data_IF_554662277486
#
_entry.id   IF_554662277486
#
_cell.length_a   1.000
_cell.length_b   1.000
_cell.length_c   1.000
_cell.angle_alpha   90.00
_cell.angle_beta   90.00
_cell.angle_gamma   90.00
#
_symmetry.space_group_name_H-M   'P 1'
#
loop_
_entity.id
_entity.type
_entity.pdbx_description
1 polymer ?
#
# COMPACT_ATOMS: atom_id res chain seq x y z
N UNK A 1 -7.75 -6.73 -7.88
CA UNK A 1 -6.75 -7.92 -7.30
C UNK A 1 -5.64 -7.00 -6.49
N UNK A 2 -4.97 -7.23 -5.69
CA UNK A 2 -3.98 -6.13 -5.03
C UNK A 2 -2.63 -7.34 -5.19
N UNK A 3 -1.64 -6.68 -5.67
CA UNK A 3 -0.23 -7.45 -6.29
C UNK A 3 0.58 -6.83 -5.59
N UNK A 4 1.45 -7.74 -4.62
CA UNK A 4 3.14 -7.16 -3.72
C UNK A 4 3.96 -7.07 -4.16
N UNK A 5 4.73 -6.17 -4.15
CA UNK A 5 6.26 -6.42 -4.51
C UNK A 5 7.08 -6.92 -3.49
N UNK A 6 8.22 -7.75 -3.45
CA UNK A 6 9.12 -8.19 -2.42
C UNK A 6 9.55 -7.27 -1.68
N UNK A 7 9.51 -6.18 -2.03
CA UNK A 7 10.08 -5.00 -0.87
C UNK A 7 8.74 -5.27 0.14
N UNK A 8 7.69 -5.16 -0.42
CA UNK A 8 6.31 -4.31 0.05
C UNK A 8 6.69 -6.00 0.99
N UNK A 9 6.55 -7.04 0.95
CA UNK A 9 5.98 -8.11 1.67
C UNK A 9 7.20 -8.05 2.95
N UNK A 10 8.21 -7.43 2.37
CA UNK A 10 9.21 -8.09 3.39
C UNK A 10 9.24 -6.67 4.48
N UNK A 11 8.70 -5.36 4.35
CA UNK A 11 8.52 -4.48 5.13
C UNK A 11 6.82 -4.93 6.18
N UNK A 12 6.08 -5.84 5.44
CA UNK A 12 4.90 -6.15 5.74
C UNK A 12 5.45 -6.99 7.02
N UNK A 13 6.28 -7.81 6.82
CA UNK A 13 6.50 -9.08 7.97
C UNK A 13 7.58 -7.95 9.19
N UNK A 14 7.93 -7.55 8.40
CA UNK A 14 8.90 -6.91 9.52
C UNK A 14 8.46 -5.68 10.37
N UNK A 15 7.09 -5.05 9.85
CA UNK A 15 6.46 -4.42 10.76
C UNK A 15 4.80 -4.87 11.21
N UNK A 16 4.76 -6.36 10.78
CA UNK A 16 3.59 -7.01 11.17
C UNK A 16 2.06 -6.59 10.85
N UNK A 17 2.34 -6.28 9.57
CA UNK A 17 1.19 -5.64 8.98
C UNK A 17 0.54 -6.61 8.07
N UNK A 18 -0.44 -6.74 8.21
CA UNK A 18 -1.63 -7.61 7.38
C UNK A 18 -1.78 -7.53 5.88
N UNK A 19 -1.88 -8.60 5.30
CA UNK A 19 -2.13 -8.43 3.69
C UNK A 19 -4.12 -7.75 3.71
N UNK A 20 -4.75 -7.97 5.08
CA UNK A 20 -6.13 -7.66 5.05
C UNK A 20 -6.10 -5.88 5.30
N UNK A 21 -5.11 -5.30 6.57
CA UNK A 21 -4.80 -4.03 6.90
C UNK A 21 -4.50 -3.35 5.86
N UNK A 22 -3.28 -3.96 4.55
CA UNK A 22 -3.33 -3.52 4.03
C UNK A 22 -4.16 -3.03 2.80
N UNK A 23 -5.19 -4.04 2.07
CA UNK A 23 -6.35 -4.09 1.62
C UNK A 23 -7.15 -2.86 2.04
N UNK A 24 -7.91 -2.85 3.46
CA UNK A 24 -8.21 -1.99 3.97
C UNK A 24 -7.80 -0.21 3.67
N UNK A 25 -6.26 -0.12 4.15
CA UNK A 25 -6.10 0.92 3.72
C UNK A 25 -6.32 1.49 2.15
N UNK A 26 -6.22 0.64 1.07
CA UNK A 26 -6.33 0.70 -0.13
C UNK A 26 -8.20 1.30 -0.31
N UNK A 27 -8.53 0.55 0.52
CA UNK A 27 -10.19 0.55 0.16
C UNK A 27 -10.73 1.78 1.12
N UNK A 28 -9.81 2.20 1.91
CA UNK A 28 -10.90 3.14 3.17
C UNK A 28 -10.07 4.25 3.59
N UNK A 29 -8.57 4.35 3.70
CA UNK A 29 -7.50 5.01 3.74
C UNK A 29 -7.58 6.13 2.93
N UNK A 30 -7.38 7.58 3.45
CA UNK A 30 -6.95 8.72 2.85
C UNK A 30 -5.84 8.49 1.35
N UNK A 31 -6.42 9.35 0.69
CA UNK A 31 -5.69 9.08 -0.80
C UNK A 31 -4.55 10.24 -1.09
N UNK A 32 -3.66 10.08 -1.19
CA UNK A 32 -2.94 11.18 -1.98
C UNK A 32 -2.35 10.88 -3.02
N UNK A 33 -2.26 12.00 -4.66
CA UNK A 33 -1.79 11.22 -5.34
C UNK A 33 -0.13 11.76 -5.71
N UNK A 34 0.52 11.17 -6.06
CA UNK A 34 1.90 11.55 -6.14
C UNK A 34 2.27 10.90 -8.11
N UNK A 35 2.84 12.09 -8.64
CA UNK A 35 3.07 12.22 -9.97
C UNK A 35 4.49 11.27 -10.22
N UNK A 36 4.39 10.14 -11.30
CA UNK A 36 3.62 10.34 -12.07
C UNK A 36 2.33 9.37 -12.08
N UNK A 37 2.59 7.83 -11.17
CA UNK A 37 1.27 7.19 -11.00
C UNK A 37 1.83 6.69 -9.82
N UNK A 38 1.64 7.40 -8.67
CA UNK A 38 1.67 6.65 -7.06
C UNK A 38 0.87 6.93 -6.12
N UNK A 39 0.31 6.17 -5.90
CA UNK A 39 -0.88 6.91 -5.05
C UNK A 39 -0.37 6.33 -3.64
N UNK A 40 -0.57 7.35 -2.60
CA UNK A 40 -0.37 6.49 -0.66
C UNK A 40 -1.62 6.68 -0.18
N UNK A 41 -1.77 5.66 0.12
CA UNK A 41 -2.91 5.40 1.11
C UNK A 41 -2.64 5.40 2.43
N UNK A 42 -3.18 6.78 3.52
CA UNK A 42 -2.61 6.85 4.45
C UNK A 42 -3.66 6.01 5.10
N UNK A 43 -3.50 5.34 6.37
CA UNK A 43 -4.44 4.28 6.94
C UNK A 43 -4.03 3.90 8.75
N UNK A 44 -4.61 4.07 9.92
CA UNK A 44 -4.09 4.29 10.92
C UNK A 44 -2.31 4.82 10.94
N UNK A 45 -1.67 3.94 11.50
CA UNK A 45 -0.58 4.29 11.71
C UNK A 45 0.74 4.20 10.54
N UNK A 46 0.06 3.65 9.51
CA UNK A 46 1.16 3.25 8.09
C UNK A 46 -0.07 4.22 6.83
N UNK A 47 1.43 3.71 5.86
CA UNK A 47 1.22 4.07 4.75
C UNK A 47 1.29 3.30 3.86
N UNK A 48 0.94 2.70 2.69
CA UNK A 48 0.74 1.56 1.64
C UNK A 48 1.02 2.66 0.82
N UNK A 49 2.04 2.60 -0.42
CA UNK A 49 2.08 3.36 -1.79
C UNK A 49 1.71 2.01 -2.31
N UNK A 50 1.17 2.26 -4.07
CA UNK A 50 0.93 1.57 -4.77
C UNK A 50 0.71 2.23 -5.96
N UNK A 51 0.56 1.39 -6.75
CA UNK A 51 0.89 2.05 -8.73
C UNK A 51 -0.40 1.12 -9.18
N UNK A 52 -1.20 2.31 -9.49
CA UNK A 52 -2.79 0.85 -10.55
C UNK A 52 -1.84 0.96 -11.66
N UNK A 53 -2.22 -0.28 -11.69
CA UNK A 53 -2.06 -1.08 -13.22
C UNK A 53 -3.48 -1.36 -14.12
N UNK A 54 -3.93 -1.24 -14.34
CA UNK A 54 -5.05 -1.18 -15.10
C UNK A 54 -6.40 -1.72 -14.03
N UNK A 55 -6.82 -2.43 -14.07
CA UNK A 55 -7.73 -2.54 -12.49
C UNK A 55 -7.09 -3.43 -11.18
N UNK A 56 -5.84 -3.50 -11.42
CA UNK A 56 -5.22 -4.20 -10.14
C UNK A 56 -4.38 -2.77 -9.49
N UNK A 57 -4.05 -3.18 -8.10
CA UNK A 57 -3.26 -2.26 -7.50
C UNK A 57 -2.07 -3.22 -7.38
N UNK A 58 -0.66 -2.53 -7.36
CA UNK A 58 0.41 -2.97 -7.42
C UNK A 58 0.98 -2.75 -5.92
N UNK A 59 0.78 -2.76 -4.59
CA UNK A 59 1.90 -2.58 -3.45
C UNK A 59 3.40 -2.37 -3.94
N UNK A 60 3.97 -1.01 -3.61
CA UNK A 60 5.41 -0.89 -3.76
C UNK A 60 6.37 -0.54 -2.80
N UNK A 61 5.81 -0.04 -1.60
CA UNK A 61 6.03 -0.56 -0.03
C UNK A 61 5.04 -0.23 1.07
N UNK A 62 5.11 -0.48 2.25
CA UNK A 62 4.55 -0.03 3.30
C UNK A 62 5.38 0.33 4.02
N UNK A 63 4.89 1.43 4.64
CA UNK A 63 5.79 2.94 5.41
C UNK A 63 5.33 2.88 6.96
N UNK A 64 5.78 2.38 8.15
CA UNK A 64 5.01 3.65 9.21
C UNK A 64 5.19 4.80 9.56
N UNK A 65 4.01 5.44 9.43
CA UNK A 65 4.49 6.91 10.10
C UNK A 65 4.77 7.22 11.85
#
# INVERSE_FOLDING_TARGET
>A
MVKYSKHAREQMIERGISENEVENAIKAGAKELHKPNKILHHYRYFTVVTKKIDEDYFVITVMVR
#
